data_IF_229323871779
#
_entry.id   IF_229323871779
#
_cell.length_a   1.000
_cell.length_b   1.000
_cell.length_c   1.000
_cell.angle_alpha   90.00
_cell.angle_beta   90.00
_cell.angle_gamma   90.00
#
_symmetry.space_group_name_H-M   'P 1'
#
loop_
_entity.id
_entity.type
_entity.pdbx_description
1 polymer ?
#
# COMPACT_ATOMS: atom_id res chain seq x y z
N UNK A 1 -7.08 -10.26 7.63
CA UNK A 1 -6.36 -10.72 6.28
C UNK A 1 -6.70 -9.89 5.50
N UNK A 2 -5.71 -9.35 4.87
CA UNK A 2 -5.91 -8.74 3.50
C UNK A 2 -4.75 -9.10 2.46
N UNK A 3 -4.56 -8.57 1.17
CA UNK A 3 -3.36 -8.79 0.12
C UNK A 3 -3.11 -7.36 -0.59
N UNK A 4 -2.11 -7.57 -0.94
CA UNK A 4 -1.63 -6.25 -1.35
C UNK A 4 -0.12 -6.95 -2.82
N UNK A 5 -0.08 -5.57 -3.35
CA UNK A 5 0.99 -5.96 -4.60
C UNK A 5 2.46 -5.41 -4.40
N UNK A 6 3.47 -5.67 -4.62
CA UNK A 6 4.69 -5.00 -4.45
C UNK A 6 4.81 -4.43 -5.72
N UNK A 7 4.76 -3.56 -5.98
CA UNK A 7 4.51 -2.66 -7.71
C UNK A 7 6.00 -1.71 -7.78
N UNK A 8 6.86 -2.20 -9.06
CA UNK A 8 8.05 -1.82 -9.32
C UNK A 8 7.97 -1.16 -10.73
N UNK A 9 7.57 0.40 -10.65
CA UNK A 9 7.82 1.20 -12.00
C UNK A 9 9.05 1.31 -12.43
N UNK A 10 9.13 1.23 -13.72
CA UNK A 10 10.52 1.45 -14.57
C UNK A 10 10.66 3.00 -14.54
N UNK A 11 11.88 3.17 -14.17
CA UNK A 11 12.37 4.50 -14.67
C UNK A 11 11.54 5.90 -13.75
N UNK A 12 11.28 5.59 -12.38
CA UNK A 12 10.23 6.34 -12.03
C UNK A 12 11.15 6.32 -10.55
N UNK A 13 11.46 7.66 -9.68
CA UNK A 13 12.04 8.17 -8.72
C UNK A 13 10.62 8.63 -7.79
N UNK A 14 9.92 8.30 -7.65
CA UNK A 14 8.58 8.42 -6.66
C UNK A 14 8.75 7.55 -6.38
N UNK A 15 8.09 7.05 -4.76
CA UNK A 15 8.30 6.37 -3.37
C UNK A 15 9.60 5.86 -3.44
N UNK A 16 9.29 4.81 -3.18
CA UNK A 16 11.00 4.26 -3.13
C UNK A 16 11.45 3.86 -4.21
N UNK A 17 12.14 4.55 -5.02
CA UNK A 17 12.81 4.39 -5.97
C UNK A 17 12.44 3.75 -7.35
N UNK A 18 10.32 4.18 -7.19
CA UNK A 18 9.75 3.24 -8.27
C UNK A 18 8.59 2.02 -7.41
N UNK A 19 9.24 1.71 -6.27
CA UNK A 19 9.17 0.35 -5.38
C UNK A 19 7.97 1.08 -4.49
N UNK A 20 6.58 0.73 -4.71
CA UNK A 20 5.41 0.84 -3.75
C UNK A 20 4.70 -0.95 -3.27
N UNK A 21 4.12 -0.39 -2.35
CA UNK A 21 2.99 -1.04 -1.94
C UNK A 21 1.68 -0.89 -2.69
N UNK A 22 1.07 -1.79 -2.91
CA UNK A 22 -0.53 -0.97 -3.22
C UNK A 22 -1.41 -1.60 -2.63
N UNK A 23 -2.14 -1.66 -1.37
CA UNK A 23 -3.28 -2.85 -0.71
C UNK A 23 -4.71 -1.86 -0.45
N UNK A 24 -5.56 -2.57 -0.14
CA UNK A 24 -5.83 -3.78 -0.76
C UNK A 24 -6.28 -3.92 -2.61
N UNK A 25 -5.70 -4.73 -2.89
CA UNK A 25 -5.80 -5.21 -4.09
C UNK A 25 -5.92 -6.73 -4.81
N UNK A 26 -6.19 -7.16 -3.90
CA UNK A 26 -6.30 -8.67 -4.07
C UNK A 26 -7.96 -9.33 -3.65
N UNK A 27 -8.15 -8.96 -2.27
CA UNK A 27 -8.82 -9.83 -1.59
C UNK A 27 -10.07 -8.88 -1.25
N UNK A 28 -9.66 -7.90 0.16
CA UNK A 28 -11.13 -7.10 0.72
C UNK A 28 -11.91 -6.10 -0.10
N UNK A 29 -12.79 -6.53 -0.55
CA UNK A 29 -14.06 -6.07 -1.53
C UNK A 29 -14.36 -4.28 -1.01
N UNK A 30 -14.39 -4.15 0.11
CA UNK A 30 -15.27 -2.73 0.68
C UNK A 30 -15.06 -3.00 2.37
N UNK A 31 -13.83 -2.71 2.99
CA UNK A 31 -13.43 -2.59 3.92
C UNK A 31 -14.39 -1.52 4.58
N UNK A 32 -14.90 -1.54 5.91
CA UNK A 32 -14.68 -0.76 7.19
C UNK A 32 -14.19 0.05 7.43
N UNK A 33 -13.98 1.49 7.99
CA UNK A 33 -13.42 1.92 8.47
C UNK A 33 -12.19 0.93 9.22
N UNK A 34 -12.50 0.55 10.22
CA UNK A 34 -11.43 -0.39 11.12
C UNK A 34 -10.82 -1.21 10.29
N UNK A 35 -11.35 -1.70 9.47
CA UNK A 35 -10.29 -2.99 8.38
C UNK A 35 -9.46 -2.25 7.60
N UNK A 36 -9.73 -0.95 6.88
CA UNK A 36 -9.26 0.02 6.24
C UNK A 36 -7.97 0.33 6.62
N UNK A 37 -8.15 1.14 8.19
CA UNK A 37 -7.01 0.98 9.07
C UNK A 37 -5.50 0.12 9.25
N UNK A 38 -6.43 -1.40 9.59
CA UNK A 38 -5.77 -2.66 9.79
C UNK A 38 -4.85 -2.68 8.68
N UNK A 39 -5.49 -2.73 7.26
CA UNK A 39 -5.00 -2.97 6.24
C UNK A 39 -3.85 -2.11 5.88
N UNK A 40 -4.12 -0.22 6.56
CA UNK A 40 -3.02 0.51 6.48
C UNK A 40 -2.05 -0.13 7.15
N UNK A 41 -1.97 -0.40 8.56
CA UNK A 41 -0.85 -0.75 9.43
C UNK A 41 -0.27 -2.31 8.72
N UNK A 42 -0.76 -2.98 8.77
CA UNK A 42 -0.32 -4.11 8.17
C UNK A 42 0.51 -4.12 6.71
N UNK A 43 -0.10 -3.55 5.87
CA UNK A 43 0.94 -2.85 4.73
C UNK A 43 2.01 -2.16 4.84
N UNK A 44 2.33 -1.16 5.78
CA UNK A 44 3.47 -0.38 6.39
C UNK A 44 4.65 -1.40 6.94
N UNK A 45 4.06 -2.34 7.57
CA UNK A 45 4.90 -3.82 8.50
C UNK A 45 5.22 -4.63 7.30
N UNK A 46 4.67 -4.69 6.52
CA UNK A 46 4.99 -5.28 5.02
C UNK A 46 6.23 -5.16 4.14
N UNK A 47 5.46 -3.63 3.89
CA UNK A 47 6.47 -2.71 3.02
C UNK A 47 7.99 -2.47 3.65
N UNK A 48 7.88 -2.71 4.83
CA UNK A 48 9.37 -2.18 5.74
C UNK A 48 10.06 -3.77 5.87
N UNK A 49 9.22 -5.28 5.95
CA UNK A 49 9.76 -6.01 5.80
C UNK A 49 10.19 -6.96 4.66
N UNK A 50 10.16 -6.45 3.24
CA UNK A 50 10.62 -6.60 1.91
C UNK A 50 11.27 -5.60 1.20
N UNK A 51 11.23 -4.50 1.66
CA UNK A 51 12.17 -3.44 1.26
C UNK A 51 13.40 -3.18 1.95
N UNK A 52 13.56 -3.29 3.38
CA UNK A 52 14.07 -3.08 4.36
C UNK A 52 14.17 -1.25 3.99
N UNK A 53 12.93 -0.35 3.75
CA UNK A 53 12.99 0.85 3.94
C UNK A 53 11.87 1.50 4.53
N UNK A 54 11.81 2.46 4.99
CA UNK A 54 10.82 3.38 6.19
C UNK A 54 9.44 3.32 5.50
N UNK A 55 8.24 2.95 5.40
CA UNK A 55 6.90 3.09 4.82
C UNK A 55 6.74 4.34 5.33
N UNK A 56 6.16 5.20 4.23
CA UNK A 56 4.97 5.98 4.13
C UNK A 56 3.90 5.91 3.56
N UNK A 57 2.82 5.93 4.54
CA UNK A 57 1.57 5.30 4.40
C UNK A 57 0.39 6.41 3.62
N UNK A 58 0.11 6.53 2.63
CA UNK A 58 -1.10 7.18 2.04
C UNK A 58 -2.26 6.50 2.17
N UNK A 59 -3.84 7.08 2.97
CA UNK A 59 -4.61 6.50 2.91
C UNK A 59 -5.23 7.11 1.35
N UNK A 60 -5.73 6.79 0.35
CA UNK A 60 -6.01 7.25 -1.15
C UNK A 60 -7.68 7.20 -0.97
N UNK A 61 -8.36 8.59 -1.46
CA UNK A 61 -9.77 9.17 -2.02
C UNK A 61 -9.39 9.43 -3.47
N UNK A 62 -10.60 9.80 -3.70
CA UNK A 62 -10.77 10.98 -5.01
C UNK A 62 -11.02 12.32 -3.79
N UNK A 63 -10.46 12.37 -3.08
CA UNK A 63 -10.21 13.78 -1.91
C UNK A 63 -9.25 13.88 -1.78
N UNK A 64 -8.66 15.20 -0.90
CA UNK A 64 -7.27 15.30 -0.59
C UNK A 64 -8.08 16.48 0.39
N UNK A 65 -7.52 16.21 1.85
CA UNK A 65 -7.82 17.12 2.94
C UNK A 65 -9.39 17.78 2.71
N UNK A 66 -10.01 17.36 2.61
CA UNK A 66 -11.79 17.59 2.24
C UNK A 66 -11.86 18.18 1.34
N UNK A 67 -11.07 18.15 0.04
CA UNK A 67 -11.65 18.65 -1.29
C UNK A 67 -12.99 18.39 -1.65
N UNK A 68 -13.37 17.25 -1.45
CA UNK A 68 -14.56 16.17 -1.62
C UNK A 68 -15.32 15.99 -0.08
N UNK A 69 -16.27 15.78 -0.67
CA UNK A 69 -18.09 15.79 0.59
C UNK A 69 -18.48 14.33 0.13
N UNK A 70 -18.31 12.76 0.79
CA UNK A 70 -18.75 11.67 0.53
C UNK A 70 -18.71 10.74 1.37
N UNK A 71 -19.76 9.92 1.38
CA UNK A 71 -19.78 8.56 2.42
C UNK A 71 -18.22 8.21 2.30
N UNK A 72 -18.22 7.78 1.06
CA UNK A 72 -16.79 7.11 0.62
C UNK A 72 -15.20 7.94 1.16
N UNK A 73 -15.45 9.46 0.90
CA UNK A 73 -14.35 10.08 1.66
C UNK A 73 -14.44 9.60 3.33
N UNK A 74 -15.52 9.62 3.92
CA UNK A 74 -15.78 10.06 5.42
C UNK A 74 -15.13 8.41 5.83
N UNK A 75 -15.58 7.46 4.94
CA UNK A 75 -14.59 6.01 5.38
C UNK A 75 -13.07 6.41 5.26
N UNK A 76 -12.39 6.97 4.15
CA UNK A 76 -11.62 7.08 4.49
C UNK A 76 -10.88 8.35 5.77
N UNK A 77 -11.69 9.03 5.62
CA UNK A 77 -11.06 9.73 6.88
C UNK A 77 -11.01 9.60 8.29
N UNK A 78 -12.26 8.61 8.45
CA UNK A 78 -12.17 7.73 9.67
C UNK A 78 -11.23 6.83 9.81
N UNK A 79 -11.35 6.01 8.45
CA UNK A 79 -9.76 4.68 9.12
C UNK A 79 -8.35 5.58 8.92
N UNK A 80 -8.12 6.92 8.60
CA UNK A 80 -7.06 7.32 9.16
C UNK A 80 -6.36 8.16 10.72
N UNK A 81 -7.79 8.39 10.63
CA UNK A 81 -8.04 8.48 11.98
C UNK A 81 -7.46 7.38 12.98
N UNK A 82 -8.14 6.40 13.00
CA UNK A 82 -8.21 5.04 13.51
C UNK A 82 -6.74 4.79 13.22
N UNK A 83 -6.02 4.65 12.00
CA UNK A 83 -4.94 4.08 11.77
C UNK A 83 -3.77 5.21 12.46
N UNK A 84 -3.69 6.26 12.78
CA UNK A 84 -2.67 6.95 13.59
C UNK A 84 -3.01 7.02 14.97
N UNK A 85 -3.94 6.23 15.56
CA UNK A 85 -4.47 5.93 16.60
C UNK A 85 -3.86 5.06 17.08
N UNK A 86 -3.41 3.82 16.35
CA UNK A 86 -3.05 2.51 16.50
C UNK A 86 -1.44 2.68 16.02
N UNK A 87 -1.17 3.26 15.39
CA UNK A 87 0.22 3.26 14.40
C UNK A 87 1.41 3.05 15.64
N UNK A 88 2.32 2.45 15.43
CA UNK A 88 3.68 2.66 16.44
C UNK A 88 4.30 4.09 16.09
N UNK A 89 5.17 4.35 17.37
CA UNK A 89 5.60 5.71 17.22
C UNK A 89 6.77 5.71 15.94
N UNK A 90 6.80 6.96 15.23
CA UNK A 90 7.65 7.57 14.05
C UNK A 90 6.76 6.92 12.86
N UNK A 91 5.45 6.47 12.63
CA UNK A 91 5.21 5.79 11.25
C UNK A 91 4.31 7.02 11.09
N UNK A 92 4.97 7.29 9.22
CA UNK A 92 4.64 8.20 8.76
C UNK A 92 3.05 7.57 8.05
N UNK A 93 1.85 8.29 8.26
CA UNK A 93 0.81 7.73 7.90
C UNK A 93 -0.38 8.97 7.96
N UNK A 94 -0.76 9.20 6.57
CA UNK A 94 -1.84 10.32 6.61
C UNK A 94 -2.43 10.53 5.31
N UNK A 95 -3.70 10.89 5.81
CA UNK A 95 -4.92 10.91 4.46
C UNK A 95 -6.25 11.80 4.86
N UNK A 96 -6.89 12.24 4.07
CA UNK A 96 -7.44 11.21 2.92
C UNK A 96 -6.65 11.87 1.19
N UNK A 97 -5.77 11.55 0.94
CA UNK A 97 -5.17 11.85 -0.25
C UNK A 97 -5.58 11.45 -1.68
N UNK A 98 -5.74 12.25 -2.80
CA UNK A 98 -6.04 12.25 -4.16
C UNK A 98 -4.24 11.43 -4.82
N UNK A 99 -4.22 10.50 -5.29
CA UNK A 99 -3.08 9.69 -6.04
C UNK A 99 -1.97 10.89 -6.43
N UNK A 100 -2.49 11.73 -7.08
CA UNK A 100 -1.33 12.46 -7.45
C UNK A 100 -0.28 13.26 -6.07
N UNK A 101 -1.54 13.84 -5.36
CA UNK A 101 -1.00 14.59 -3.89
C UNK A 101 -0.37 13.33 -3.09
N UNK A 102 -0.15 12.61 -3.11
CA UNK A 102 0.09 11.33 -2.60
C UNK A 102 1.47 11.12 -2.60
N UNK A 103 1.90 11.26 -3.65
CA UNK A 103 2.94 10.60 -4.66
C UNK A 103 4.28 11.62 -5.75
N UNK A 104 3.06 12.96 -5.95
CA UNK A 104 3.94 13.65 -6.63
C UNK A 104 4.04 15.15 -5.40
N UNK A 105 5.77 15.42 -5.26
CA UNK A 105 6.08 16.17 -4.56
C UNK A 105 5.30 18.12 -4.76
N UNK A 106 5.45 18.30 -5.93
CA UNK A 106 5.07 19.42 -6.19
C UNK A 106 3.46 19.46 -5.57
N UNK A 107 2.07 18.78 -6.24
CA UNK A 107 1.00 18.32 -5.95
C UNK A 107 0.67 18.20 -4.65
N UNK A 108 1.54 17.39 -3.53
CA UNK A 108 1.65 17.38 -2.21
C UNK A 108 1.65 18.45 -1.59
N UNK A 109 2.56 19.36 -2.13
CA UNK A 109 2.89 20.70 -1.65
C UNK A 109 1.74 21.65 -1.73
N UNK A 110 1.04 21.80 -2.87
CA UNK A 110 -0.19 22.62 -3.10
C UNK A 110 -0.94 22.11 -2.47
N UNK A 111 -1.33 20.94 -2.44
CA UNK A 111 -2.62 20.37 -1.97
C UNK A 111 -2.93 19.98 -0.47
N UNK A 112 -1.99 19.62 0.28
CA UNK A 112 -1.21 19.22 1.86
C UNK A 112 -0.69 19.74 2.40
N UNK A 113 -0.41 21.21 2.43
CA UNK A 113 1.03 21.34 2.81
C UNK A 113 1.22 21.37 4.54
N UNK A 114 2.43 20.83 4.49
CA UNK A 114 2.47 20.20 5.92
C UNK A 114 2.30 18.50 6.43
N UNK A 115 1.69 18.32 5.03
CA UNK A 115 1.77 16.65 5.54
C UNK A 115 3.09 16.21 5.46
N UNK A 116 3.35 15.00 6.89
CA UNK A 116 4.61 14.11 6.24
C UNK A 116 4.79 13.46 4.98
N UNK A 117 3.47 12.90 4.62
CA UNK A 117 3.41 12.01 4.03
C UNK A 117 3.30 12.43 2.77
N UNK A 118 2.40 13.55 2.12
CA UNK A 118 2.07 13.89 0.96
C UNK A 118 3.47 14.26 -0.05
N UNK A 119 2.91 13.68 -1.12
CA UNK A 119 4.18 13.32 -2.54
C UNK A 119 5.53 12.60 -2.35
N UNK A 120 5.01 12.32 -1.18
CA UNK A 120 6.55 11.19 -0.85
C UNK A 120 5.97 9.84 -0.42
N UNK A 121 4.62 8.99 -0.72
CA UNK A 121 4.07 7.81 0.03
C UNK A 121 4.63 7.05 -1.06
N UNK A 122 5.13 5.67 -0.38
CA UNK A 122 5.64 3.82 -1.25
C UNK A 122 4.32 3.44 -0.83
N UNK A 123 3.77 3.61 0.05
CA UNK A 123 2.63 2.55 0.61
C UNK A 123 1.36 3.51 0.72
N UNK A 124 0.54 2.45 -0.92
CA UNK A 124 -1.02 3.65 -1.23
C UNK A 124 -1.86 1.96 -0.92
N UNK A 125 -2.99 2.79 0.08
CA UNK A 125 -4.16 1.95 0.44
C UNK A 125 -5.48 2.55 -0.28
N UNK A 126 -6.01 1.69 -0.79
CA UNK A 126 -7.29 1.88 -1.91
C UNK A 126 -8.43 1.93 -0.72
N UNK A 127 -9.35 2.48 -0.98
CA UNK A 127 -10.44 2.79 -0.81
C UNK A 127 -11.12 1.11 -0.83
N UNK A 128 -11.16 0.71 -1.94
CA UNK A 128 -11.73 -0.35 -1.66
C UNK A 128 -11.22 -1.28 -2.99
N UNK A 129 -11.16 -2.80 -2.93
CA UNK A 129 -10.94 -3.59 -4.41
C UNK A 129 -11.08 -3.27 -5.55
N UNK A 130 -11.82 -2.26 -5.96
CA UNK A 130 -12.38 -1.81 -7.18
C UNK A 130 -11.27 -0.92 -7.77
N UNK A 131 -11.03 -0.06 -7.16
CA UNK A 131 -9.47 0.76 -7.01
C UNK A 131 -8.45 0.32 -6.96
N UNK A 132 -7.98 -0.51 -6.17
CA UNK A 132 -6.73 -0.98 -5.83
C UNK A 132 -6.82 -2.16 -6.98
N UNK A 133 -7.53 -3.24 -7.24
CA UNK A 133 -7.72 -3.68 -8.51
C UNK A 133 -7.23 -3.74 -9.93
N UNK A 134 -7.88 -2.27 -10.40
CA UNK A 134 -8.00 -1.50 -11.32
C UNK A 134 -6.70 -0.80 -11.54
N UNK A 135 -6.52 -0.22 -10.81
CA UNK A 135 -4.92 0.23 -10.33
C UNK A 135 -3.93 0.05 -10.56
N UNK A 136 -3.53 -1.61 -10.09
CA UNK A 136 -2.11 -2.31 -9.97
C UNK A 136 -2.28 -2.40 -11.55
N UNK A 137 -3.41 -2.89 -12.20
CA UNK A 137 -3.59 -3.40 -13.18
C UNK A 137 -3.21 -2.52 -14.70
N UNK A 138 -3.67 -1.34 -14.33
CA UNK A 138 -3.26 -0.03 -15.10
C UNK A 138 -1.98 0.36 -15.07
N UNK A 139 -1.42 0.24 -13.80
CA UNK A 139 0.32 0.24 -13.68
C UNK A 139 1.22 -0.68 -14.27
N UNK A 140 0.67 -1.72 -14.05
CA UNK A 140 1.27 -3.33 -14.72
C UNK A 140 1.15 -2.73 -16.42
N UNK A 141 0.12 -3.16 -16.90
CA UNK A 141 -0.18 -3.16 -18.42
C UNK A 141 -0.07 -1.77 -19.08
N UNK A 142 -0.54 -0.71 -18.45
CA UNK A 142 0.14 0.77 -19.13
C UNK A 142 1.28 1.70 -18.80
N UNK A 143 1.70 1.26 -17.84
CA UNK A 143 2.94 1.92 -16.94
C UNK A 143 4.36 1.11 -17.30
N UNK A 144 3.85 -0.45 -17.93
CA UNK A 144 4.98 -1.32 -17.58
C UNK A 144 6.00 -1.41 -16.40
N UNK A 145 5.06 -1.90 -15.21
CA UNK A 145 5.62 -2.00 -14.12
C UNK A 145 5.51 -3.14 -13.65
N UNK A 146 6.63 -3.97 -12.92
CA UNK A 146 6.37 -4.91 -12.22
C UNK A 146 5.25 -5.17 -11.33
N UNK A 147 4.42 -5.72 -11.25
CA UNK A 147 3.74 -6.30 -10.30
C UNK A 147 3.89 -7.74 -9.32
N UNK A 148 4.21 -8.08 -7.88
CA UNK A 148 4.19 -9.34 -7.96
C UNK A 148 3.16 -9.07 -6.43
N UNK A 149 2.64 -10.24 -6.51
CA UNK A 149 1.39 -10.24 -6.19
C UNK A 149 0.12 -11.18 -6.37
N UNK A 150 -0.92 -11.25 -5.83
CA UNK A 150 -1.16 -11.08 -4.82
C UNK A 150 -0.64 -11.63 -3.55
N UNK A 151 -0.07 -10.69 -2.80
CA UNK A 151 0.77 -11.37 -1.14
C UNK A 151 0.19 -10.72 0.05
N UNK A 152 -0.29 -11.91 0.80
CA UNK A 152 -1.34 -12.05 2.09
C UNK A 152 -0.49 -11.42 3.15
N UNK A 153 -1.67 -10.78 4.19
CA UNK A 153 -0.92 -10.42 5.33
C UNK A 153 -2.01 -10.27 6.26
N UNK A 154 -1.57 -9.89 7.54
CA UNK A 154 -2.18 -10.02 8.74
C UNK A 154 -2.76 -11.36 9.08
N UNK A 155 -1.85 -12.33 8.87
CA UNK A 155 -1.97 -13.88 9.48
C UNK A 155 -0.86 -14.74 9.65
N UNK A 156 -0.92 -15.51 10.34
CA UNK A 156 0.61 -16.09 11.48
C UNK A 156 1.56 -16.42 10.67
N UNK A 157 1.33 -16.99 9.18
CA UNK A 157 2.51 -17.82 8.39
C UNK A 157 1.89 -17.35 6.67
N UNK A 158 3.34 -16.59 6.31
CA UNK A 158 2.72 -16.82 4.85
C UNK A 158 2.20 -17.74 3.67
N UNK A 159 0.59 -17.10 3.37
CA UNK A 159 -0.03 -17.87 2.18
C UNK A 159 -0.42 -17.17 1.07
N UNK A 160 -0.03 -17.55 -0.28
CA UNK A 160 -0.05 -16.56 -1.21
C UNK A 160 -0.65 -17.34 -2.45
N UNK A 161 -1.43 -16.69 -2.85
CA UNK A 161 -2.05 -17.38 -3.99
C UNK A 161 -1.68 -16.39 -5.33
N UNK A 162 -1.95 -17.37 -6.54
CA UNK A 162 -1.40 -16.78 -7.90
C UNK A 162 -2.46 -16.45 -9.06
N UNK A 163 -2.45 -15.36 -9.67
CA UNK A 163 -3.30 -15.16 -11.10
C UNK A 163 -3.19 -16.50 -11.62
N UNK A 164 -4.27 -17.17 -12.11
CA UNK A 164 -4.25 -18.06 -13.04
C UNK A 164 -3.97 -17.76 -14.95
N UNK A 165 -3.64 -16.54 -14.91
CA UNK A 165 -2.08 -15.85 -15.80
C UNK A 165 -1.48 -15.58 -15.84
N UNK A 166 -0.84 -16.15 -14.44
CA UNK A 166 0.17 -15.76 -13.49
C UNK A 166 1.79 -16.52 -15.03
N UNK A 167 2.74 -15.57 -15.29
CA UNK A 167 4.42 -15.92 -15.77
C UNK A 167 5.20 -16.89 -14.51
N UNK A 168 5.89 -17.62 -15.40
CA UNK A 168 7.57 -18.36 -14.10
C UNK A 168 7.49 -17.22 -13.47
N UNK A 169 7.94 -15.86 -14.02
CA UNK A 169 8.48 -14.37 -13.26
C UNK A 169 7.74 -14.20 -11.81
N UNK A 170 6.23 -14.30 -12.51
CA UNK A 170 5.32 -13.48 -11.68
C UNK A 170 5.44 -15.00 -10.21
N UNK A 171 5.38 -16.03 -10.45
CA UNK A 171 5.78 -17.72 -9.79
C UNK A 171 7.14 -16.85 -8.52
N UNK A 172 7.92 -16.75 -9.45
CA UNK A 172 9.32 -16.68 -8.25
C UNK A 172 9.49 -15.24 -8.12
N UNK A 173 8.66 -14.11 -8.51
CA UNK A 173 9.04 -12.98 -7.68
C UNK A 173 8.08 -13.84 -6.20
N UNK A 174 7.08 -14.23 -6.00
CA UNK A 174 6.36 -14.47 -5.17
C UNK A 174 6.80 -15.31 -4.35
N UNK A 175 7.68 -16.49 -4.34
CA UNK A 175 8.47 -17.52 -4.09
C UNK A 175 9.12 -16.96 -2.75
N UNK A 176 9.99 -15.81 -3.78
CA UNK A 176 11.34 -14.98 -3.01
C UNK A 176 11.23 -14.32 -1.56
N UNK A 177 9.07 -14.07 -1.98
CA UNK A 177 9.04 -13.32 -0.72
C UNK A 177 8.77 -14.23 0.85
N UNK A 178 8.94 -15.73 0.54
CA UNK A 178 8.88 -16.72 1.65
C UNK A 178 10.25 -16.48 2.22
N UNK A 179 10.70 -16.27 1.33
CA UNK A 179 12.78 -16.38 1.99
C UNK A 179 12.83 -15.30 2.66
N UNK A 180 12.06 -14.26 3.08
CA UNK A 180 11.95 -12.63 3.33
C UNK A 180 11.68 -13.07 4.93
N UNK A 181 10.66 -13.35 4.83
CA UNK A 181 9.86 -13.64 6.10
C UNK A 181 10.40 -15.02 6.86
N UNK A 182 11.50 -15.74 6.89
CA UNK A 182 11.40 -17.00 7.09
C UNK A 182 12.88 -16.35 7.66
N UNK A 183 13.56 -15.27 6.92
CA UNK A 183 15.04 -15.37 7.07
C UNK A 183 14.77 -13.92 8.70
N UNK A 184 13.45 -13.12 8.62
CA UNK A 184 13.22 -12.48 10.42
C UNK A 184 12.85 -13.30 10.91
N UNK A 185 12.28 -14.46 11.17
CA UNK A 185 11.78 -15.19 12.46
C UNK A 185 12.97 -16.02 13.05
N UNK A 186 14.34 -16.61 11.72
CA UNK A 186 15.41 -16.84 11.95
C UNK A 186 16.25 -15.80 13.24
N UNK A 187 15.98 -14.47 12.67
CA UNK A 187 16.87 -13.41 13.75
C UNK A 187 16.05 -13.38 15.36
N UNK A 188 15.15 -13.40 15.50
CA UNK A 188 14.58 -13.48 16.98
C UNK A 188 14.96 -14.88 18.17
N UNK A 189 15.96 -15.52 17.31
CA UNK A 189 16.54 -17.36 18.17
C UNK A 189 17.69 -16.83 18.70
N UNK A 190 18.21 -15.29 19.23
CA UNK A 190 19.43 -15.60 20.34
C UNK A 190 19.11 -14.58 21.30
#
# INVERSE_FOLDING_TARGET
>A
VSAFFVIVVPDCDMGADGTFVFADSGLEQNPDPEKLAAIALSSADSFELLTGKEPIVAMLSHSTKGSAKHPDVDKVVEATRIAKENAKEGLLLDGEFQLDAAIVPEVGASKAPGSPVAGKANVLVFPDLDAGNIGYKLAQRLGKAEAYGPLTQGIAAPVNDLSRGCSAKDIEGVAVSYNTSDAADEGLGV
#
